data_IF_722324671917
#
_entry.id   IF_722324671917
#
_cell.length_a   1.000
_cell.length_b   1.000
_cell.length_c   1.000
_cell.angle_alpha   90.00
_cell.angle_beta   90.00
_cell.angle_gamma   90.00
#
_symmetry.space_group_name_H-M   'P 1'
#
loop_
_entity.id
_entity.type
_entity.pdbx_description
1 polymer ?
#
# COMPACT_ATOMS: atom_id res chain seq x y z
N UNK A 1 15.80 59.30 39.78
CA UNK A 1 15.82 60.93 39.56
C UNK A 1 15.09 60.45 37.77
N UNK A 2 14.10 61.70 37.48
CA UNK A 2 13.23 62.00 36.65
C UNK A 2 12.42 61.07 36.06
N UNK A 3 10.94 61.31 36.00
CA UNK A 3 9.75 61.72 35.64
C UNK A 3 9.90 62.13 34.45
N UNK A 4 9.19 61.36 33.56
CA UNK A 4 7.97 62.70 32.83
C UNK A 4 7.34 61.55 32.07
N UNK A 5 5.96 62.19 31.90
CA UNK A 5 4.76 61.80 31.79
C UNK A 5 4.25 62.53 30.37
N UNK A 6 3.49 62.39 29.12
CA UNK A 6 2.57 63.24 28.48
C UNK A 6 2.07 62.99 27.56
N UNK A 7 0.44 61.99 27.40
CA UNK A 7 -0.64 63.09 27.60
C UNK A 7 -1.49 62.13 26.51
N UNK A 8 -2.37 62.42 26.77
CA UNK A 8 -3.87 61.57 25.85
C UNK A 8 -4.16 62.84 24.67
N UNK A 9 -4.59 62.61 23.56
CA UNK A 9 -5.51 63.56 22.72
C UNK A 9 -6.77 61.90 22.06
N UNK A 10 -8.02 62.55 22.77
CA UNK A 10 -9.05 62.07 22.34
C UNK A 10 -10.08 63.03 21.59
N UNK A 11 -9.37 62.38 19.63
CA UNK A 11 -10.64 63.06 19.04
C UNK A 11 -12.22 62.15 18.71
N UNK A 12 -13.20 63.41 18.94
CA UNK A 12 -14.39 62.33 18.24
C UNK A 12 -14.79 63.14 17.56
N UNK A 13 -15.55 62.70 16.62
CA UNK A 13 -15.79 63.17 15.48
C UNK A 13 -17.47 62.65 15.17
N UNK A 14 -18.26 63.31 15.42
CA UNK A 14 -19.76 63.50 15.55
C UNK A 14 -19.94 63.35 13.86
N UNK A 15 -20.79 62.33 13.17
CA UNK A 15 -21.67 63.13 11.99
C UNK A 15 -22.94 62.88 12.15
N UNK A 16 -23.87 63.44 11.30
CA UNK A 16 -25.48 63.82 11.47
C UNK A 16 -25.64 62.95 10.86
N UNK A 17 -27.09 62.33 11.40
CA UNK A 17 -28.16 61.44 10.40
C UNK A 17 -28.75 62.71 9.68
N UNK A 18 -28.61 62.04 8.54
CA UNK A 18 -29.90 62.92 7.49
C UNK A 18 -30.92 61.98 6.27
N UNK A 19 -32.13 61.72 7.38
CA UNK A 19 -33.19 60.98 7.01
C UNK A 19 -33.85 61.35 5.51
N UNK A 20 -33.93 60.52 4.32
CA UNK A 20 -34.60 60.65 3.09
C UNK A 20 -35.73 59.45 2.84
N UNK A 21 -36.56 60.16 2.58
CA UNK A 21 -37.80 59.29 2.76
C UNK A 21 -38.05 58.72 1.20
N UNK A 22 -37.37 57.73 0.71
CA UNK A 22 -37.99 57.28 -1.02
C UNK A 22 -38.76 55.31 -0.92
N UNK A 23 -39.71 55.99 -1.65
CA UNK A 23 -40.48 55.03 -1.84
C UNK A 23 -40.66 53.60 -2.52
N UNK A 24 -41.55 52.78 -1.96
CA UNK A 24 -41.54 51.09 -2.15
C UNK A 24 -42.12 50.53 -3.68
N UNK A 25 -41.52 50.08 -4.27
CA UNK A 25 -41.51 49.42 -5.48
C UNK A 25 -41.56 48.24 -5.28
N UNK A 26 -41.95 46.89 -4.88
CA UNK A 26 -42.19 45.71 -4.80
C UNK A 26 -41.78 45.32 -5.98
N UNK A 27 -40.70 44.91 -6.32
CA UNK A 27 -40.18 43.46 -7.34
C UNK A 27 -39.95 42.15 -6.54
N UNK A 28 -40.94 41.43 -6.91
CA UNK A 28 -40.96 39.92 -6.78
C UNK A 28 -39.89 39.16 -7.53
N UNK A 29 -38.88 39.22 -6.82
CA UNK A 29 -37.65 38.14 -6.73
C UNK A 29 -38.04 36.30 -6.47
N UNK A 30 -38.85 35.88 -7.58
CA UNK A 30 -38.45 34.62 -7.71
C UNK A 30 -37.20 33.88 -7.27
N UNK A 31 -36.99 33.51 -5.78
CA UNK A 31 -36.19 32.61 -5.24
C UNK A 31 -36.18 31.49 -6.16
N UNK A 32 -35.28 31.03 -6.90
CA UNK A 32 -34.75 29.63 -7.51
C UNK A 32 -34.67 28.98 -6.37
N UNK A 33 -35.38 28.65 -5.57
CA UNK A 33 -34.99 27.03 -5.08
C UNK A 33 -33.52 26.07 -5.33
N UNK A 34 -32.86 26.31 -4.99
CA UNK A 34 -31.75 24.93 -4.94
C UNK A 34 -32.22 23.80 -4.99
N UNK A 35 -32.55 22.57 -5.86
CA UNK A 35 -32.87 21.53 -5.13
C UNK A 35 -31.83 20.80 -4.36
N UNK A 36 -32.25 20.69 -3.89
CA UNK A 36 -31.33 19.96 -2.89
C UNK A 36 -31.07 18.72 -3.34
N UNK A 37 -30.18 18.14 -3.52
CA UNK A 37 -29.71 16.69 -4.28
C UNK A 37 -30.49 16.11 -3.16
N UNK A 38 -31.23 15.22 -3.66
CA UNK A 38 -31.88 13.52 -3.57
C UNK A 38 -30.88 13.00 -3.11
N UNK A 39 -30.70 12.29 -1.52
CA UNK A 39 -30.22 10.87 -1.65
C UNK A 39 -30.39 10.10 -2.59
N UNK A 40 -29.39 9.95 -3.69
CA UNK A 40 -29.24 8.59 -4.51
C UNK A 40 -29.83 7.59 -3.46
N UNK A 41 -31.25 6.60 -4.51
CA UNK A 41 -31.27 5.92 -3.88
C UNK A 41 -30.41 4.46 -3.57
N UNK A 42 -30.31 4.19 -2.27
CA UNK A 42 -29.40 3.56 -2.07
C UNK A 42 -30.06 1.83 -2.66
N UNK A 43 -29.73 1.36 -4.03
CA UNK A 43 -29.87 0.20 -4.44
C UNK A 43 -29.56 -0.93 -3.81
N UNK A 44 -30.74 -1.36 -2.97
CA UNK A 44 -30.70 -2.55 -1.77
C UNK A 44 -29.88 -3.81 -1.71
N UNK A 45 -28.37 -3.63 -2.58
CA UNK A 45 -27.65 -5.22 -2.93
C UNK A 45 -27.20 -5.73 -1.81
N UNK A 46 -27.06 -7.04 -1.92
CA UNK A 46 -26.99 -7.84 -0.89
C UNK A 46 -25.03 -7.76 -0.63
N UNK A 47 -24.58 -7.71 0.24
CA UNK A 47 -23.25 -7.58 0.59
C UNK A 47 -22.24 -9.05 0.17
N UNK A 48 -21.48 -9.00 -0.09
CA UNK A 48 -20.88 -10.26 -0.69
C UNK A 48 -20.61 -10.84 0.70
N UNK A 49 -19.62 -10.45 1.39
CA UNK A 49 -19.28 -10.83 3.06
C UNK A 49 -20.96 -10.60 4.04
N UNK A 50 -21.04 -11.74 4.25
CA UNK A 50 -22.22 -11.74 5.21
C UNK A 50 -21.32 -12.79 6.73
N UNK A 51 -20.35 -13.38 6.61
CA UNK A 51 -19.44 -13.80 8.34
C UNK A 51 -19.78 -12.47 9.31
N UNK A 52 -19.60 -13.19 10.16
CA UNK A 52 -19.14 -12.59 11.64
C UNK A 52 -18.27 -11.14 11.26
N UNK A 53 -18.55 -10.09 11.75
CA UNK A 53 -17.46 -9.28 11.92
C UNK A 53 -16.55 -9.70 13.01
N UNK A 54 -15.06 -9.58 13.13
CA UNK A 54 -13.90 -9.53 14.15
C UNK A 54 -14.64 -8.57 14.84
N UNK A 55 -14.60 -6.92 14.71
CA UNK A 55 -14.80 -5.96 15.51
C UNK A 55 -16.04 -5.59 15.64
N UNK A 56 -17.22 -5.95 15.73
CA UNK A 56 -18.46 -5.96 16.16
C UNK A 56 -19.08 -4.16 16.61
N UNK A 57 -18.31 -3.95 17.01
CA UNK A 57 -18.64 -2.39 17.78
C UNK A 57 -18.47 -1.58 17.02
N UNK A 58 -17.06 -1.32 16.17
CA UNK A 58 -16.78 -0.30 15.06
C UNK A 58 -17.19 -0.24 13.91
N UNK A 59 -17.99 0.65 13.57
CA UNK A 59 -19.05 1.23 12.79
C UNK A 59 -18.43 2.25 11.58
N UNK A 60 -18.98 2.08 9.86
CA UNK A 60 -18.23 2.27 9.38
C UNK A 60 -18.70 4.01 9.13
N UNK A 61 -17.41 4.98 9.05
CA UNK A 61 -17.61 6.31 8.85
C UNK A 61 -18.69 7.23 8.10
N UNK A 62 -19.26 5.97 6.62
CA UNK A 62 -19.99 6.42 5.67
C UNK A 62 -20.92 4.79 5.20
N UNK A 63 -21.89 5.30 4.86
CA UNK A 63 -22.10 3.91 3.68
C UNK A 63 -21.24 3.37 2.69
N UNK A 64 -21.05 2.09 2.67
CA UNK A 64 -20.33 1.38 1.54
C UNK A 64 -18.65 1.04 1.80
N UNK A 65 -18.65 1.71 3.25
CA UNK A 65 -16.91 1.24 3.54
C UNK A 65 -16.81 0.30 3.54
N UNK A 66 -17.64 -0.29 3.80
CA UNK A 66 -17.17 -2.23 4.29
C UNK A 66 -18.31 -2.67 3.73
N UNK A 67 -18.31 -3.75 3.80
CA UNK A 67 -19.23 -4.79 3.07
C UNK A 67 -20.12 -4.27 1.73
N UNK A 68 -19.25 -4.64 0.82
CA UNK A 68 -19.42 -4.09 -0.17
C UNK A 68 -20.42 -5.16 -1.35
N UNK A 69 -21.50 -4.72 -2.30
CA UNK A 69 -22.14 -5.77 -2.81
C UNK A 69 -21.81 -6.39 -3.46
N UNK A 70 -22.39 -7.28 -3.84
CA UNK A 70 -22.34 -8.76 -4.14
C UNK A 70 -22.05 -8.55 -5.85
N UNK A 71 -21.23 -8.97 -6.76
CA UNK A 71 -21.11 -8.70 -8.02
C UNK A 71 -20.24 -9.88 -8.35
N UNK A 72 -21.07 -10.36 -9.71
CA UNK A 72 -20.34 -11.84 -10.25
C UNK A 72 -19.91 -11.18 -11.85
N UNK A 73 -18.88 -10.86 -12.21
CA UNK A 73 -18.67 -10.67 -13.67
C UNK A 73 -18.77 -12.00 -14.62
N UNK A 74 -19.84 -11.56 -16.31
CA UNK A 74 -20.13 -12.75 -16.49
C UNK A 74 -18.58 -13.40 -17.55
N UNK A 75 -17.70 -12.85 -16.57
CA UNK A 75 -16.36 -13.50 -17.49
C UNK A 75 -16.02 -14.83 -17.17
N UNK A 76 -16.12 -15.58 -18.17
CA UNK A 76 -15.29 -17.00 -17.75
C UNK A 76 -13.77 -17.15 -18.05
N UNK A 77 -13.14 -17.81 -17.13
CA UNK A 77 -11.59 -17.98 -17.04
C UNK A 77 -10.90 -19.31 -16.86
N UNK A 78 -9.93 -19.17 -17.35
CA UNK A 78 -8.82 -20.44 -17.30
C UNK A 78 -7.75 -20.00 -16.62
N UNK A 79 -7.53 -21.24 -15.91
CA UNK A 79 -6.56 -21.04 -14.86
C UNK A 79 -4.73 -22.11 -14.92
N UNK A 80 -4.05 -21.86 -15.54
CA UNK A 80 -3.07 -22.53 -15.76
C UNK A 80 -1.49 -22.42 -14.61
N UNK A 81 -1.41 -23.48 -14.02
CA UNK A 81 -0.36 -23.43 -13.45
C UNK A 81 1.00 -23.47 -14.48
N UNK A 82 1.85 -22.59 -14.10
CA UNK A 82 2.90 -21.66 -14.88
C UNK A 82 4.27 -22.85 -14.76
N UNK A 83 4.56 -22.40 -13.53
CA UNK A 83 5.21 -23.27 -12.68
C UNK A 83 5.10 -23.40 -11.37
N UNK A 84 5.99 -24.43 -10.77
CA UNK A 84 5.63 -25.47 -8.91
C UNK A 84 6.99 -25.08 -8.79
N UNK A 85 7.13 -25.31 -7.27
CA UNK A 85 8.46 -25.41 -6.52
C UNK A 85 8.92 -24.34 -6.51
N UNK A 86 8.21 -23.27 -6.35
CA UNK A 86 8.83 -21.78 -5.71
C UNK A 86 9.10 -21.72 -4.10
N UNK A 87 10.04 -21.18 -3.24
CA UNK A 87 10.15 -21.59 -2.57
C UNK A 87 9.52 -20.45 -1.73
N UNK A 88 8.39 -20.40 -0.78
CA UNK A 88 7.54 -19.36 -0.22
C UNK A 88 7.42 -17.68 -1.49
N UNK A 89 7.40 -17.72 -2.73
CA UNK A 89 7.35 -16.35 -3.61
C UNK A 89 6.94 -15.33 -2.34
N UNK A 90 7.45 -14.84 -2.58
CA UNK A 90 7.09 -13.32 -2.27
C UNK A 90 6.48 -12.15 -3.28
N UNK A 91 6.83 -11.88 -4.31
CA UNK A 91 6.17 -11.26 -5.45
C UNK A 91 6.99 -12.18 -6.74
N UNK A 92 5.42 -11.41 -7.49
CA UNK A 92 6.22 -11.39 -9.36
C UNK A 92 6.39 -10.13 -10.14
N UNK A 93 6.90 -10.20 -10.85
CA UNK A 93 7.31 -9.40 -11.44
C UNK A 93 7.65 -9.70 -12.72
N UNK A 94 6.61 -9.22 -14.00
CA UNK A 94 6.17 -9.23 -15.53
C UNK A 94 7.72 -8.87 -15.95
N UNK A 95 8.33 -9.66 -17.08
CA UNK A 95 10.05 -9.23 -17.27
C UNK A 95 8.90 -8.61 -19.16
N UNK A 96 9.30 -8.11 -19.65
CA UNK A 96 9.29 -7.52 -20.93
C UNK A 96 8.87 -8.59 -22.31
N UNK A 97 9.86 -9.50 -21.80
CA UNK A 97 10.24 -10.65 -22.57
C UNK A 97 9.15 -11.93 -22.33
N UNK A 98 8.45 -11.89 -21.38
CA UNK A 98 7.47 -12.53 -21.16
C UNK A 98 7.41 -13.41 -20.26
N UNK A 99 8.68 -13.20 -19.74
CA UNK A 99 9.24 -14.47 -18.40
C UNK A 99 8.95 -13.54 -16.98
N UNK A 100 9.18 -13.76 -15.98
CA UNK A 100 8.84 -13.53 -14.90
C UNK A 100 10.00 -13.36 -13.82
N UNK A 101 10.31 -12.33 -13.12
CA UNK A 101 11.02 -12.05 -12.07
C UNK A 101 10.13 -12.81 -10.83
N UNK A 102 11.17 -13.22 -9.63
CA UNK A 102 10.25 -13.82 -8.40
C UNK A 102 11.15 -13.81 -7.40
N UNK A 103 10.47 -13.24 -6.61
CA UNK A 103 11.52 -13.25 -5.38
C UNK A 103 11.32 -14.91 -4.55
N UNK A 104 11.98 -15.18 -3.53
CA UNK A 104 11.74 -16.41 -2.21
C UNK A 104 11.88 -15.71 -1.14
N UNK A 105 10.46 -15.55 -0.06
CA UNK A 105 11.79 -15.01 0.86
C UNK A 105 12.30 -15.70 1.73
N UNK A 106 13.32 -16.93 1.61
CA UNK A 106 14.30 -17.65 1.99
C UNK A 106 15.62 -16.71 1.30
N UNK A 107 15.44 -15.48 0.80
CA UNK A 107 16.46 -14.70 -0.27
C UNK A 107 17.01 -15.30 -1.35
N UNK A 108 16.19 -15.44 -2.29
CA UNK A 108 16.60 -15.79 -3.57
C UNK A 108 15.61 -15.33 -4.34
N UNK A 109 16.40 -14.81 -5.80
CA UNK A 109 15.49 -14.06 -6.43
C UNK A 109 15.85 -14.83 -8.01
N UNK A 110 14.78 -15.39 -8.62
CA UNK A 110 14.54 -16.14 -9.93
C UNK A 110 13.87 -15.78 -11.06
N UNK A 111 14.33 -16.20 -12.38
CA UNK A 111 13.37 -15.98 -13.49
C UNK A 111 12.64 -17.05 -13.29
N UNK A 112 11.75 -17.70 -13.90
CA UNK A 112 10.69 -18.23 -14.14
C UNK A 112 10.44 -17.61 -15.81
N UNK A 113 10.56 -18.72 -16.56
CA UNK A 113 10.47 -18.80 -18.19
C UNK A 113 8.69 -18.43 -18.26
N UNK A 114 8.30 -17.92 -19.45
CA UNK A 114 7.14 -17.79 -19.77
C UNK A 114 6.83 -19.27 -20.50
N UNK A 115 7.54 -20.18 -20.62
CA UNK A 115 7.12 -21.90 -20.39
C UNK A 115 7.02 -22.58 -19.27
N UNK A 116 7.61 -21.61 -18.55
CA UNK A 116 6.55 -22.31 -16.86
C UNK A 116 8.57 -22.89 -15.72
N UNK A 117 9.55 -22.81 -17.11
CA UNK A 117 11.05 -23.23 -16.33
C UNK A 117 11.45 -22.35 -15.42
N UNK A 118 11.97 -23.01 -14.41
CA UNK A 118 12.12 -22.41 -12.88
C UNK A 118 13.72 -22.06 -13.00
N UNK A 119 14.71 -21.12 -13.36
CA UNK A 119 15.98 -20.93 -13.70
C UNK A 119 16.49 -21.19 -11.76
N UNK A 120 17.60 -21.22 -12.06
CA UNK A 120 18.65 -20.78 -10.84
C UNK A 120 18.39 -19.65 -10.23
N UNK A 121 19.03 -19.65 -9.25
CA UNK A 121 19.16 -17.73 -8.25
C UNK A 121 20.08 -17.73 -8.94
N UNK A 122 19.50 -15.86 -9.39
CA UNK A 122 20.31 -14.89 -9.80
C UNK A 122 21.60 -14.44 -8.92
N UNK A 123 22.30 -14.62 -9.10
CA UNK A 123 23.67 -14.12 -8.64
C UNK A 123 23.89 -12.84 -7.87
N UNK A 124 24.50 -12.51 -7.46
CA UNK A 124 24.94 -10.99 -7.22
C UNK A 124 24.39 -10.33 -6.00
N UNK A 125 23.11 -11.58 -5.47
CA UNK A 125 21.85 -11.36 -4.15
C UNK A 125 23.37 -12.55 -3.07
N UNK A 126 23.45 -12.04 -1.71
CA UNK A 126 23.88 -12.78 -0.87
C UNK A 126 23.32 -13.70 -0.55
N UNK A 127 23.72 -15.14 -0.19
CA UNK A 127 23.18 -16.33 0.14
C UNK A 127 22.86 -15.83 2.16
N UNK A 128 21.23 -16.17 2.39
CA UNK A 128 20.90 -16.56 3.69
C UNK A 128 22.24 -17.60 3.99
N UNK A 129 22.91 -17.56 5.47
CA UNK A 129 23.54 -18.16 6.18
C UNK A 129 22.25 -19.20 7.12
N UNK A 130 22.89 -20.44 7.80
CA UNK A 130 22.53 -21.06 8.50
C UNK A 130 22.25 -20.61 9.29
N UNK A 131 20.72 -20.78 9.36
CA UNK A 131 20.17 -19.68 10.72
C UNK A 131 19.57 -18.68 9.94
N UNK A 132 18.93 -18.38 8.77
CA UNK A 132 18.43 -17.61 8.42
C UNK A 132 18.68 -15.69 8.25
N UNK A 133 20.38 -16.34 8.63
CA UNK A 133 21.20 -14.74 8.06
C UNK A 133 22.40 -14.95 7.44
N UNK A 134 22.35 -14.38 6.20
CA UNK A 134 23.56 -13.91 5.33
C UNK A 134 25.06 -14.02 6.21
N UNK A 135 25.63 -14.30 5.91
CA UNK A 135 27.02 -14.64 6.58
C UNK A 135 27.65 -13.00 6.28
N UNK A 136 28.48 -12.88 6.91
CA UNK A 136 28.89 -11.12 7.38
C UNK A 136 29.94 -11.01 5.60
N UNK A 137 29.35 -9.42 5.63
CA UNK A 137 30.56 -8.75 4.42
C UNK A 137 31.73 -8.63 4.39
N UNK A 138 32.27 -9.20 3.53
CA UNK A 138 33.52 -9.02 3.17
C UNK A 138 33.67 -8.64 1.73
N UNK A 139 34.02 -7.80 1.00
CA UNK A 139 34.45 -7.41 -0.40
C UNK A 139 32.46 -6.97 -1.12
N UNK A 140 32.31 -6.18 -1.35
CA UNK A 140 31.23 -5.49 -1.92
C UNK A 140 29.61 -6.41 -2.09
N UNK A 141 29.29 -7.10 -1.25
CA UNK A 141 28.21 -7.51 -1.12
C UNK A 141 26.70 -6.92 -0.20
N UNK A 142 26.01 -7.37 -0.68
CA UNK A 142 24.74 -7.04 -0.04
C UNK A 142 24.69 -7.33 1.89
N UNK A 143 24.11 -6.61 2.67
CA UNK A 143 23.81 -6.74 4.04
C UNK A 143 23.49 -8.17 4.16
N UNK A 144 23.24 -8.96 5.56
CA UNK A 144 22.51 -10.04 5.58
C UNK A 144 21.22 -9.91 5.52
N UNK A 145 20.54 -10.39 4.81
CA UNK A 145 19.19 -10.86 4.74
C UNK A 145 18.51 -11.39 5.77
N UNK A 146 17.80 -11.01 6.34
CA UNK A 146 17.45 -11.87 7.97
C UNK A 146 15.88 -12.34 7.11
N UNK A 147 15.66 -14.42 7.04
CA UNK A 147 14.09 -15.03 6.71
C UNK A 147 13.38 -15.45 7.76
N UNK A 148 13.16 -14.23 8.68
CA UNK A 148 12.85 -14.56 10.16
C UNK A 148 11.35 -14.23 10.02
N UNK A 149 10.13 -14.69 10.60
CA UNK A 149 8.82 -14.53 10.61
C UNK A 149 8.73 -13.82 9.24
N UNK A 150 7.85 -12.94 9.15
CA UNK A 150 8.04 -12.19 7.98
C UNK A 150 8.70 -11.56 7.16
N UNK A 151 9.62 -11.46 7.54
CA UNK A 151 11.05 -11.15 6.69
C UNK A 151 11.50 -12.06 6.16
N UNK A 152 12.71 -11.38 5.16
CA UNK A 152 13.19 -11.95 3.78
C UNK A 152 13.58 -11.21 2.86
N UNK A 153 13.68 -11.40 1.71
CA UNK A 153 13.84 -11.30 0.25
C UNK A 153 12.46 -11.01 0.00
N UNK A 154 11.99 -9.55 -0.67
CA UNK A 154 10.59 -9.44 -0.29
C UNK A 154 10.12 -8.77 -1.72
N UNK A 155 9.97 -7.53 -1.69
CA UNK A 155 9.27 -6.77 -3.12
C UNK A 155 10.25 -7.23 -4.15
N UNK A 156 9.99 -7.26 -5.29
CA UNK A 156 10.88 -6.71 -6.37
C UNK A 156 9.98 -5.79 -7.32
N UNK A 157 10.91 -4.82 -8.08
CA UNK A 157 10.31 -3.93 -9.14
C UNK A 157 11.53 -3.96 -10.20
N UNK A 158 10.83 -3.67 -11.59
CA UNK A 158 11.67 -2.79 -12.78
C UNK A 158 11.69 -1.49 -12.76
N UNK A 159 12.91 -1.28 -12.79
CA UNK A 159 12.87 0.82 -13.51
C UNK A 159 11.68 0.22 -14.62
N UNK A 160 11.63 1.82 -14.25
CA UNK A 160 10.50 2.65 -15.26
C UNK A 160 11.21 2.31 -16.75
N UNK A 161 12.49 2.31 -16.62
CA UNK A 161 13.23 2.41 -17.98
C UNK A 161 13.99 1.12 -18.60
N UNK A 162 13.63 -0.32 -17.60
CA UNK A 162 14.06 -1.73 -17.59
C UNK A 162 14.72 -1.96 -18.99
N UNK A 163 13.89 -1.54 -19.71
CA UNK A 163 14.57 -1.65 -21.64
C UNK A 163 16.00 -1.58 -21.55
N UNK A 164 16.21 -0.35 -20.90
CA UNK A 164 17.56 0.56 -21.18
C UNK A 164 18.41 0.30 -20.34
N UNK A 165 17.97 0.24 -19.05
CA UNK A 165 18.97 0.04 -18.03
C UNK A 165 19.17 -1.29 -16.95
N UNK A 166 18.02 -1.99 -17.57
CA UNK A 166 18.16 -3.71 -16.98
C UNK A 166 18.40 -3.50 -15.21
N UNK A 167 18.14 -2.18 -14.83
CA UNK A 167 17.88 -2.17 -12.97
C UNK A 167 16.60 -2.54 -13.02
N UNK A 168 16.83 -3.38 -11.64
CA UNK A 168 16.18 -4.16 -10.88
C UNK A 168 16.39 -3.54 -9.08
N UNK A 169 15.33 -3.36 -8.66
CA UNK A 169 14.90 -2.77 -7.29
C UNK A 169 14.07 -4.08 -6.60
N UNK A 170 14.68 -4.21 -4.87
CA UNK A 170 14.51 -5.47 -4.47
C UNK A 170 14.05 -4.56 -3.00
N UNK A 171 13.17 -5.06 -2.51
CA UNK A 171 13.13 -5.02 -0.59
C UNK A 171 13.36 -6.51 0.09
N UNK A 172 13.94 -5.82 1.56
CA UNK A 172 14.25 -6.88 2.13
C UNK A 172 14.29 -6.38 3.78
N UNK A 173 14.53 -7.98 4.49
CA UNK A 173 14.64 -7.41 5.79
C UNK A 173 16.07 -7.49 6.05
N UNK A 174 16.88 -6.37 6.64
CA UNK A 174 18.15 -6.51 6.94
C UNK A 174 18.38 -6.28 8.34
N UNK A 175 19.64 -7.05 8.81
CA UNK A 175 19.65 -7.58 10.07
C UNK A 175 20.98 -6.13 10.23
N UNK A 176 20.54 -5.91 11.10
CA UNK A 176 21.65 -4.43 11.94
C UNK A 176 21.39 -4.26 13.54
N UNK A 177 22.19 -3.63 13.39
CA UNK A 177 22.46 -3.03 14.70
C UNK A 177 21.26 -2.62 15.60
N UNK A 178 20.79 -3.44 16.99
CA UNK A 178 19.28 -3.34 17.55
C UNK A 178 18.29 -4.35 16.53
N UNK A 179 18.37 -4.91 15.55
CA UNK A 179 17.09 -6.03 15.00
C UNK A 179 17.56 -5.99 13.65
N UNK A 180 16.28 -6.29 12.97
CA UNK A 180 15.97 -5.93 12.00
C UNK A 180 14.76 -4.43 11.01
N UNK A 181 15.37 -4.24 10.16
CA UNK A 181 14.74 -3.41 9.11
C UNK A 181 14.33 -3.34 7.73
N UNK A 182 13.14 -3.02 7.20
CA UNK A 182 13.17 -3.09 5.80
C UNK A 182 14.25 -1.75 5.16
N UNK A 183 15.06 -2.17 3.95
CA UNK A 183 15.50 -2.17 3.22
C UNK A 183 15.36 -2.29 2.10
N UNK A 184 15.28 -1.30 0.66
CA UNK A 184 15.75 -1.77 -0.72
C UNK A 184 17.63 -1.53 -1.30
N UNK A 185 17.30 -2.55 -1.74
CA UNK A 185 18.71 -2.63 -2.96
C UNK A 185 18.12 -2.21 -4.47
N UNK A 186 18.93 -2.49 -5.15
CA UNK A 186 19.20 -1.85 -6.48
C UNK A 186 20.76 -2.68 -7.25
N UNK A 187 20.20 -2.95 -8.50
CA UNK A 187 21.27 -3.28 -9.40
C UNK A 187 20.76 -3.94 -10.93
N UNK A 188 21.62 -3.93 -11.77
CA UNK A 188 21.72 -3.99 -12.79
C UNK A 188 21.52 -5.60 -13.19
N UNK A 189 20.53 -6.02 -14.20
CA UNK A 189 20.41 -7.76 -14.62
C UNK A 189 21.77 -7.64 -15.72
N UNK A 190 22.47 -8.65 -15.81
CA UNK A 190 23.41 -9.03 -16.89
C UNK A 190 22.41 -9.07 -17.90
N UNK A 191 23.05 -9.25 -19.40
CA UNK A 191 21.97 -9.84 -20.58
C UNK A 191 21.80 -11.10 -20.53
N UNK A 192 22.75 -12.28 -19.61
CA UNK A 192 22.83 -13.48 -19.74
C UNK A 192 21.52 -13.65 -18.77
N UNK A 193 21.19 -12.43 -17.91
CA UNK A 193 20.17 -12.34 -16.56
C UNK A 193 20.64 -13.42 -15.39
N UNK A 194 21.95 -13.74 -15.34
CA UNK A 194 22.09 -15.00 -14.53
C UNK A 194 22.56 -13.68 -13.07
N UNK A 195 23.05 -12.66 -13.12
CA UNK A 195 23.69 -11.93 -11.85
C UNK A 195 23.30 -10.66 -11.95
N UNK A 196 23.50 -9.97 -10.90
CA UNK A 196 22.95 -8.44 -10.79
C UNK A 196 24.44 -7.85 -10.33
N UNK A 197 24.73 -7.04 -11.18
CA UNK A 197 26.19 -5.99 -11.09
C UNK A 197 25.47 -4.35 -10.63
N UNK A 198 26.38 -3.88 -10.31
CA UNK A 198 26.20 -2.46 -9.53
C UNK A 198 25.49 -2.62 -8.49
N UNK A 199 25.60 -3.26 -7.76
CA UNK A 199 24.49 -3.88 -6.28
C UNK A 199 24.92 -3.06 -5.37
N UNK A 200 23.63 -2.22 -5.00
CA UNK A 200 23.42 -0.97 -3.37
C UNK A 200 22.29 -1.15 -2.42
N UNK A 201 22.55 -0.40 -1.65
CA UNK A 201 21.35 -0.51 -1.02
C UNK A 201 21.35 0.89 -0.86
N UNK A 202 20.15 1.49 -1.53
CA UNK A 202 19.61 2.64 -1.88
C UNK A 202 18.78 3.46 -0.63
N UNK A 203 17.85 2.47 0.57
CA UNK A 203 17.24 3.13 1.42
C UNK A 203 17.51 2.03 2.62
N UNK A 204 17.04 2.49 3.83
CA UNK A 204 17.31 1.78 4.95
C UNK A 204 16.42 2.52 5.72
N UNK A 205 15.13 1.62 6.19
CA UNK A 205 14.22 1.87 7.40
C UNK A 205 14.49 2.29 8.75
N UNK A 206 14.34 3.44 9.29
CA UNK A 206 15.37 3.55 10.72
C UNK A 206 13.69 4.05 11.18
N UNK A 207 14.01 3.17 12.82
CA UNK A 207 15.31 2.39 13.19
C UNK A 207 14.87 0.83 12.98
N UNK A 208 15.83 0.34 13.33
CA UNK A 208 15.43 -1.30 13.18
C UNK A 208 15.02 -1.79 14.70
N UNK A 209 14.42 -2.98 14.70
CA UNK A 209 13.82 -3.36 16.00
C UNK A 209 13.98 -4.93 15.83
N UNK A 210 13.53 -5.63 17.02
CA UNK A 210 14.57 -6.94 17.14
C UNK A 210 12.85 -8.09 17.43
N UNK A 211 12.56 -8.04 16.25
CA UNK A 211 11.49 -8.89 15.76
C UNK A 211 11.29 -8.89 14.39
N UNK A 212 10.54 -10.45 13.88
CA UNK A 212 10.64 -10.98 12.77
C UNK A 212 8.71 -10.29 11.83
N UNK A 213 8.44 -8.85 12.30
CA UNK A 213 6.83 -9.20 11.85
C UNK A 213 6.87 -7.60 11.14
N UNK A 214 5.87 -7.04 10.81
CA UNK A 214 4.94 -6.18 10.27
C UNK A 214 6.32 -5.09 9.28
N UNK A 215 6.92 -6.03 8.00
CA UNK A 215 8.14 -5.11 7.76
C UNK A 215 7.70 -4.18 6.44
N UNK A 216 5.96 -4.13 6.10
CA UNK A 216 5.64 -3.19 4.69
C UNK A 216 5.84 -4.10 3.42
N UNK A 217 6.86 -3.07 2.88
CA UNK A 217 8.15 -3.55 1.79
C UNK A 217 7.53 -3.87 0.41
N UNK A 218 6.37 -3.34 0.26
CA UNK A 218 6.07 -3.22 -1.49
C UNK A 218 6.41 -2.04 -1.91
N UNK A 219 7.08 -1.83 -3.28
CA UNK A 219 7.79 -1.31 -4.08
C UNK A 219 6.99 -0.75 -5.14
N UNK A 220 6.42 0.76 -5.64
CA UNK A 220 5.74 1.36 -6.82
C UNK A 220 6.71 2.26 -7.18
N UNK A 221 6.88 2.02 -8.45
CA UNK A 221 7.22 3.69 -9.46
C UNK A 221 5.98 4.24 -9.39
N UNK A 222 5.64 5.54 -9.21
CA UNK A 222 5.17 6.58 -9.47
C UNK A 222 5.19 6.75 -10.78
N UNK A 223 4.08 7.84 -11.58
CA UNK A 223 4.10 8.19 -13.20
C UNK A 223 5.41 9.49 -12.53
N UNK A 224 5.98 10.11 -11.73
CA UNK A 224 6.82 10.96 -11.33
C UNK A 224 8.01 9.87 -11.49
N UNK A 225 8.16 9.09 -12.34
CA UNK A 225 9.45 8.08 -11.93
C UNK A 225 9.43 7.62 -10.45
N UNK A 226 9.64 8.66 -9.30
CA UNK A 226 9.73 8.31 -8.05
C UNK A 226 9.43 6.89 -7.55
N UNK A 227 10.38 6.01 -6.64
CA UNK A 227 9.81 4.83 -5.91
C UNK A 227 9.62 5.21 -4.42
N UNK A 228 8.21 4.41 -4.48
CA UNK A 228 7.12 4.60 -3.24
C UNK A 228 7.37 3.54 -2.53
N UNK A 229 7.70 3.34 -1.31
CA UNK A 229 8.15 1.93 -0.28
C UNK A 229 7.45 2.22 0.65
N UNK A 230 6.38 0.94 0.97
CA UNK A 230 6.06 0.80 2.51
C UNK A 230 6.86 0.32 3.48
N UNK A 231 6.01 0.96 4.32
CA UNK A 231 7.10 0.17 5.95
C UNK A 231 5.73 -0.39 6.97
N UNK A 232 6.09 -1.00 7.81
CA UNK A 232 5.36 -1.59 8.86
C UNK A 232 5.04 -0.86 10.20
N UNK A 233 4.77 -0.94 11.06
CA UNK A 233 4.35 -0.67 12.33
C UNK A 233 5.20 -1.51 13.70
N UNK A 234 6.43 -2.47 12.73
CA UNK A 234 6.86 -3.55 12.96
C UNK A 234 6.12 -4.55 14.89
N UNK A 235 4.89 -4.06 14.45
CA UNK A 235 3.73 -5.11 15.56
C UNK A 235 4.45 -4.46 17.17
N UNK A 236 4.99 -4.12 18.04
CA UNK A 236 4.99 -3.71 19.30
C UNK A 236 4.12 -2.66 19.65
N UNK A 237 3.17 -3.09 20.75
CA UNK A 237 2.17 -1.80 21.03
C UNK A 237 2.51 -1.15 21.43
N UNK A 238 3.95 -1.09 22.18
CA UNK A 238 4.42 -0.31 23.90
C UNK A 238 5.75 0.66 22.58
N UNK A 239 6.50 0.20 21.95
CA UNK A 239 7.79 0.47 21.77
C UNK A 239 7.72 1.13 20.30
N UNK A 240 7.02 0.62 19.32
CA UNK A 240 7.16 0.35 17.55
C UNK A 240 5.68 1.40 17.05
N UNK A 241 4.75 0.90 17.47
CA UNK A 241 3.24 1.40 16.80
C UNK A 241 3.50 2.73 17.56
N UNK A 242 3.30 3.07 18.27
CA UNK A 242 3.38 5.01 18.30
C UNK A 242 4.48 5.75 17.34
N UNK A 243 5.48 4.84 16.95
CA UNK A 243 6.17 5.98 15.69
C UNK A 243 5.71 6.13 14.82
N UNK A 244 4.23 4.93 14.32
CA UNK A 244 3.96 5.44 13.21
C UNK A 244 3.26 6.78 13.21
N UNK A 245 3.05 7.46 14.05
CA UNK A 245 2.71 8.95 14.25
C UNK A 245 3.28 9.66 14.21
N UNK A 246 4.84 9.61 14.81
CA UNK A 246 6.19 10.23 14.97
C UNK A 246 6.68 10.54 13.44
N UNK A 247 7.17 11.68 13.08
CA UNK A 247 7.72 12.20 11.66
C UNK A 247 9.18 11.80 11.78
N UNK A 248 10.13 11.54 13.04
CA UNK A 248 11.71 10.94 12.88
C UNK A 248 11.59 9.61 13.24
N UNK A 249 10.80 8.77 12.47
CA UNK A 249 10.78 7.54 12.30
C UNK A 249 10.16 7.02 11.06
N UNK A 250 10.54 6.01 10.13
CA UNK A 250 9.94 5.73 9.18
C UNK A 250 9.34 4.22 9.49
N UNK A 251 9.04 4.03 11.24
CA UNK A 251 8.12 2.65 11.41
C UNK A 251 6.20 3.45 11.22
N UNK A 252 5.44 2.27 10.61
CA UNK A 252 4.04 2.51 9.96
C UNK A 252 4.10 3.67 8.98
N UNK A 253 4.82 4.35 7.74
CA UNK A 253 5.08 5.39 6.89
C UNK A 253 5.07 4.44 5.65
N UNK A 254 4.76 5.42 4.60
CA UNK A 254 5.33 5.13 3.48
C UNK A 254 6.35 6.23 2.95
N UNK A 255 7.46 5.91 2.00
CA UNK A 255 8.66 7.04 2.10
C UNK A 255 8.44 6.99 0.59
N UNK A 256 9.04 8.07 -0.03
CA UNK A 256 9.31 8.86 -1.47
C UNK A 256 10.83 8.80 -1.61
N UNK A 257 11.15 8.26 -2.29
CA UNK A 257 12.96 8.29 -2.96
C UNK A 257 12.83 8.67 -4.38
N UNK A 258 14.36 9.34 -4.72
CA UNK A 258 14.51 8.81 -6.15
C UNK A 258 15.36 7.72 -6.46
N UNK A 259 15.30 7.00 -7.72
CA UNK A 259 15.70 5.84 -8.16
C UNK A 259 16.92 5.37 -7.55
N UNK A 260 18.26 6.98 -7.74
CA UNK A 260 19.12 6.87 -6.53
C UNK A 260 19.73 6.75 -5.27
N UNK A 261 18.52 6.49 -4.55
CA UNK A 261 17.90 6.67 -2.96
C UNK A 261 18.25 8.49 -2.40
N UNK A 262 18.26 9.12 -3.53
CA UNK A 262 18.73 11.05 -2.72
C UNK A 262 16.94 10.69 -2.61
N UNK A 263 16.88 12.01 -1.87
CA UNK A 263 15.51 12.59 -0.84
C UNK A 263 14.81 13.46 -2.13
N UNK A 264 13.91 13.30 -2.88
CA UNK A 264 12.95 14.50 -3.30
C UNK A 264 12.91 15.49 -2.61
N UNK A 265 13.34 16.80 -3.32
CA UNK A 265 12.72 18.07 -2.84
C UNK A 265 11.76 18.56 -2.31
N UNK A 266 10.31 18.19 -3.28
CA UNK A 266 8.98 17.92 -2.85
C UNK A 266 8.38 17.62 -1.99
N UNK A 267 8.82 16.18 -1.58
CA UNK A 267 8.46 15.65 -0.44
C UNK A 267 7.89 16.68 0.81
N UNK A 268 6.56 16.19 1.36
CA UNK A 268 6.12 17.00 2.35
C UNK A 268 6.73 17.29 3.36
N UNK A 269 7.78 16.64 4.04
CA UNK A 269 8.40 16.67 5.39
C UNK A 269 9.87 17.02 4.99
N UNK A 270 10.11 16.95 4.30
CA UNK A 270 11.53 16.91 3.29
C UNK A 270 12.52 18.96 4.31
N UNK A 271 11.82 19.82 4.50
CA UNK A 271 12.10 21.15 5.11
C UNK A 271 11.98 21.07 6.14
N UNK A 272 11.16 19.85 7.08
CA UNK A 272 10.86 19.81 8.34
C UNK A 272 12.32 19.39 9.34
N UNK A 273 12.18 20.20 10.15
CA UNK A 273 13.47 19.92 10.86
C UNK A 273 13.04 18.68 12.23
N UNK A 274 13.98 17.70 12.44
CA UNK A 274 13.37 16.73 13.26
C UNK A 274 12.75 15.56 12.60
N UNK A 275 12.68 15.79 11.49
CA UNK A 275 11.59 15.05 10.35
C UNK A 275 11.98 14.01 9.51
N UNK A 276 12.16 12.57 9.00
CA UNK A 276 12.36 11.84 8.38
C UNK A 276 11.93 12.17 7.03
N UNK A 277 12.85 13.30 5.98
CA UNK A 277 12.47 13.35 4.51
C UNK A 277 12.62 13.01 3.03
N UNK A 278 12.17 11.51 3.71
CA UNK A 278 11.24 10.44 2.89
C UNK A 278 10.53 10.51 2.54
N UNK A 279 9.59 10.44 4.37
CA UNK A 279 8.33 10.38 4.30
C UNK A 279 7.44 11.37 3.56
N UNK A 280 6.33 10.25 2.84
CA UNK A 280 5.26 10.73 2.39
C UNK A 280 4.09 10.43 2.51
N UNK A 281 3.71 9.30 3.63
CA UNK A 281 2.61 9.74 4.31
C UNK A 281 2.92 9.19 5.50
N UNK A 282 1.94 8.76 6.26
CA UNK A 282 2.12 8.11 8.30
C UNK A 282 0.90 8.07 8.61
N UNK A 283 1.49 7.16 9.62
CA UNK A 283 -0.25 6.19 10.54
C UNK A 283 -0.60 5.22 9.54
N UNK A 284 0.16 4.66 9.25
CA UNK A 284 -0.02 2.89 8.56
C UNK A 284 0.69 1.90 9.58
N UNK A 285 -0.42 0.44 9.37
CA UNK A 285 0.00 -0.35 10.34
C UNK A 285 1.24 -1.34 9.53
N UNK A 286 0.55 -2.06 8.06
CA UNK A 286 1.21 -3.09 7.76
C UNK A 286 1.20 -3.07 6.51
N UNK A 287 1.50 -2.14 5.74
CA UNK A 287 0.81 -2.00 4.24
C UNK A 287 1.73 -2.87 3.30
N UNK A 288 0.82 -4.08 2.72
CA UNK A 288 1.13 -5.27 1.89
C UNK A 288 1.32 -4.83 0.58
N UNK A 289 0.48 -3.70 -0.26
CA UNK A 289 0.72 -3.67 -1.51
C UNK A 289 0.28 -1.70 -1.86
N UNK A 290 1.14 -1.66 -2.94
CA UNK A 290 1.23 -0.39 -3.60
C UNK A 290 0.91 -0.33 -4.82
N UNK A 291 0.12 0.43 -5.10
CA UNK A 291 0.00 0.38 -6.86
C UNK A 291 -1.02 1.49 -7.20
N UNK A 292 -0.38 2.55 -8.69
CA UNK A 292 -1.25 3.66 -8.90
C UNK A 292 -2.51 2.84 -10.22
N UNK A 293 -3.69 3.83 -9.92
CA UNK A 293 -4.39 3.73 -10.88
C UNK A 293 -4.03 4.82 -12.74
N UNK A 294 -5.11 4.56 -12.83
CA UNK A 294 -4.78 5.36 -14.67
C UNK A 294 -5.03 6.73 -14.56
N UNK A 295 -5.06 7.28 -12.78
CA UNK A 295 -4.70 8.77 -12.82
C UNK A 295 -3.73 8.94 -12.39
N UNK A 296 -2.71 8.35 -11.92
CA UNK A 296 -1.86 8.47 -11.24
C UNK A 296 -1.59 8.34 -9.86
N UNK A 297 -2.85 8.30 -9.01
CA UNK A 297 -3.09 8.41 -7.91
C UNK A 297 -2.56 7.01 -7.01
N UNK A 298 -2.08 7.18 -6.02
CA UNK A 298 -1.31 5.60 -5.25
C UNK A 298 -2.49 5.10 -4.46
N UNK A 299 -2.69 3.61 -4.71
CA UNK A 299 -3.87 3.34 -3.94
C UNK A 299 -2.97 2.02 -3.02
N UNK A 300 -3.60 1.72 -2.00
CA UNK A 300 -2.68 0.94 -0.75
C UNK A 300 -3.19 -0.36 -0.44
N UNK A 301 -3.44 -1.66 0.01
CA UNK A 301 -3.89 -2.16 1.27
C UNK A 301 -3.14 -2.60 2.02
N UNK A 302 -3.65 -2.55 3.59
CA UNK A 302 -2.63 -3.12 4.65
C UNK A 302 -3.46 -3.69 5.28
N UNK A 303 -2.74 -4.50 6.22
CA UNK A 303 -3.72 -5.29 7.35
C UNK A 303 -4.01 -4.63 8.82
N UNK A 304 -5.24 -4.56 9.02
CA UNK A 304 -5.55 -4.37 9.73
C UNK A 304 -5.80 -5.25 11.39
N UNK A 305 -5.52 -5.08 12.34
CA UNK A 305 -5.93 -6.29 13.63
C UNK A 305 -6.35 -7.48 13.51
N UNK A 306 -6.96 -7.77 14.63
CA UNK A 306 -8.39 -8.51 14.15
C UNK A 306 -9.52 -7.50 13.88
N UNK A 307 -9.90 -7.72 12.42
CA UNK A 307 -10.79 -6.58 11.67
C UNK A 307 -9.97 -5.52 10.73
N UNK A 308 -10.62 -4.95 10.04
CA UNK A 308 -9.62 -3.68 9.71
C UNK A 308 -8.82 -3.88 8.48
N UNK A 309 -8.68 -4.82 8.06
CA UNK A 309 -8.07 -4.31 6.83
C UNK A 309 -7.90 -3.26 5.92
N UNK A 310 -7.74 -2.83 5.56
CA UNK A 310 -8.15 -1.55 4.74
C UNK A 310 -7.94 -1.35 3.40
N UNK A 311 -8.55 -0.73 2.40
CA UNK A 311 -7.87 -0.19 0.66
C UNK A 311 -7.91 1.39 1.37
N UNK A 312 -6.67 1.93 0.57
CA UNK A 312 -6.82 3.43 0.97
C UNK A 312 -5.79 4.27 -0.22
N UNK A 313 -6.78 5.24 -0.49
CA UNK A 313 -6.30 6.27 -1.28
C UNK A 313 -5.24 6.97 -0.46
N UNK A 314 -3.76 7.07 -0.70
CA UNK A 314 -2.95 7.85 -0.61
C UNK A 314 -2.77 8.91 -1.01
N UNK A 315 -2.52 10.42 -0.18
CA UNK A 315 -2.06 11.42 -0.57
C UNK A 315 -0.63 12.00 0.22
N UNK A 316 -0.51 13.11 -0.58
CA UNK A 316 1.24 13.38 0.14
C UNK A 316 0.72 14.21 1.59
N UNK A 317 1.37 13.91 2.21
CA UNK A 317 1.54 14.21 3.79
C UNK A 317 0.31 14.38 4.69
N UNK A 318 -0.27 13.26 4.42
CA UNK A 318 -1.66 12.76 4.64
C UNK A 318 -1.21 11.71 6.22
N UNK A 319 -2.01 11.45 6.73
CA UNK A 319 -2.01 10.79 8.05
C UNK A 319 -3.02 9.69 8.18
N UNK A 320 -2.69 8.57 7.96
CA UNK A 320 -3.86 7.46 8.06
C UNK A 320 -4.50 6.59 9.22
N UNK A 321 -4.36 7.06 10.50
CA UNK A 321 -4.42 7.44 11.56
C UNK A 321 -4.00 6.14 12.55
N UNK A 322 -3.19 5.17 12.00
CA UNK A 322 -2.92 4.22 13.22
C UNK A 322 -1.29 4.86 14.11
N UNK A 323 -1.95 4.33 15.22
CA UNK A 323 -3.20 3.70 15.91
C UNK A 323 -4.04 4.11 16.83
N UNK A 324 -4.16 5.53 16.38
CA UNK A 324 -5.33 6.07 17.43
C UNK A 324 -6.73 6.29 16.45
N UNK A 325 -7.10 6.55 15.35
CA UNK A 325 -8.06 5.37 14.78
C UNK A 325 -8.04 4.20 13.99
N UNK A 326 -8.83 2.72 14.20
CA UNK A 326 -8.62 1.78 13.79
C UNK A 326 -10.52 1.22 13.74
N UNK A 327 -10.80 -0.10 12.18
CA UNK A 327 -11.87 -0.82 12.29
C UNK A 327 -11.45 -1.89 12.68
N UNK A 328 -10.39 -2.36 13.26
CA UNK A 328 -10.35 -3.30 14.59
C UNK A 328 -10.16 -3.42 15.94
N UNK A 329 -9.78 -4.39 16.57
CA UNK A 329 -9.17 -4.50 18.04
C UNK A 329 -8.16 -5.49 18.01
N UNK A 330 -7.85 -5.76 19.43
CA UNK A 330 -6.46 -6.57 19.42
C UNK A 330 -6.69 -7.61 19.34
N UNK A 331 -5.98 -9.00 19.13
CA UNK A 331 -6.10 -10.17 19.16
C UNK A 331 -6.03 -10.61 20.24
N UNK A 332 -6.35 -10.21 21.31
CA UNK A 332 -7.01 -10.50 22.98
C UNK A 332 -8.80 -9.82 23.01
N UNK A 333 -8.82 -9.34 21.69
CA UNK A 333 -10.41 -8.91 22.09
C UNK A 333 -10.65 -7.59 22.74
N UNK A 334 -9.19 -6.98 23.42
CA UNK A 334 -9.45 -5.89 23.83
C UNK A 334 -9.63 -4.39 22.68
N UNK A 335 -9.95 -3.48 23.06
CA UNK A 335 -10.20 -2.43 22.30
C UNK A 335 -8.51 -1.88 21.66
N UNK A 336 -8.17 -1.62 20.11
CA UNK A 336 -7.06 -0.38 20.38
C UNK A 336 -7.41 0.57 20.79
N UNK A 337 -6.17 1.08 21.43
CA UNK A 337 -6.29 2.67 22.31
C UNK A 337 -6.92 3.62 21.43
N UNK A 338 -8.10 4.40 22.32
CA UNK A 338 -8.89 5.00 21.97
C UNK A 338 -10.43 4.55 21.63
N UNK A 339 -10.13 3.48 21.06
CA UNK A 339 -11.39 2.99 20.36
C UNK A 339 -12.65 3.79 19.36
N UNK A 340 -11.83 4.42 18.71
CA UNK A 340 -12.18 5.35 17.93
C UNK A 340 -12.30 4.80 16.26
N UNK A 341 -12.69 4.93 15.66
CA UNK A 341 -12.67 4.75 14.24
C UNK A 341 -12.73 6.01 13.00
N UNK A 342 -12.71 7.49 14.07
CA UNK A 342 -12.75 8.56 13.33
C UNK A 342 -12.13 9.67 14.19
N UNK A 343 -11.13 10.92 13.66
CA UNK A 343 -10.89 11.29 14.38
C UNK A 343 -9.95 12.66 13.05
N UNK A 344 -10.54 14.08 13.75
CA UNK A 344 -10.20 15.24 12.68
C UNK A 344 -9.04 15.54 12.49
N UNK A 345 -8.83 15.55 11.22
CA UNK A 345 -6.89 14.96 10.89
C UNK A 345 -6.46 13.67 10.38
N UNK A 346 -7.27 13.05 10.59
CA UNK A 346 -6.71 11.61 9.76
C UNK A 346 -8.07 11.13 8.98
N UNK A 347 -7.31 10.61 7.85
CA UNK A 347 -7.87 10.26 6.27
C UNK A 347 -8.35 8.97 6.89
N UNK A 348 -10.18 8.90 6.35
CA UNK A 348 -10.70 7.16 6.36
C UNK A 348 -10.19 6.37 5.13
N UNK A 349 -10.24 5.09 5.24
CA UNK A 349 -9.77 4.14 4.13
C UNK A 349 -11.21 4.39 3.55
N UNK A 350 -11.07 3.66 2.14
CA UNK A 350 -12.04 4.48 0.90
C UNK A 350 -12.93 2.68 1.24
N UNK A 351 -12.32 1.38 1.95
CA UNK A 351 -12.73 0.69 2.21
C UNK A 351 -12.13 -0.30 3.54
N UNK A 352 -12.65 -1.10 4.30
CA UNK A 352 -12.14 -2.15 4.50
C UNK A 352 -13.25 -2.87 4.69
N UNK A 353 -11.76 -4.78 5.31
CA UNK A 353 -13.01 -5.60 5.43
C UNK A 353 -12.95 -6.10 6.80
N UNK A 354 -14.24 -6.47 7.52
CA UNK A 354 -14.62 -7.12 8.50
C UNK A 354 -15.54 -8.71 8.10
N UNK A 355 -14.88 -9.49 8.12
CA UNK A 355 -13.40 -9.64 8.80
C UNK A 355 -12.77 -9.53 8.08
N UNK A 356 -11.80 -10.03 8.52
CA UNK A 356 -10.58 -9.55 7.89
C UNK A 356 -9.62 -10.91 6.64
N UNK A 357 -9.42 -10.34 5.55
CA UNK A 357 -8.74 -11.37 4.65
C UNK A 357 -7.46 -11.40 4.44
N UNK A 358 -6.90 -10.38 5.18
CA UNK A 358 -5.50 -10.64 5.04
C UNK A 358 -4.77 -9.99 3.53
N UNK A 359 -4.85 -9.37 3.34
CA UNK A 359 -4.54 -8.60 1.87
C UNK A 359 -3.17 -8.52 1.64
N UNK A 360 -2.95 -8.94 0.27
CA UNK A 360 -1.47 -8.76 0.13
C UNK A 360 -1.28 -7.95 -1.16
N UNK A 361 -0.52 -9.14 -2.17
CA UNK A 361 -0.22 -7.57 -3.40
C UNK A 361 -1.60 -7.13 -3.97
N UNK A 362 -1.61 -6.10 -4.78
CA UNK A 362 -2.68 -6.06 -5.69
C UNK A 362 -2.17 -5.22 -6.42
N UNK A 363 -3.15 -5.23 -7.86
CA UNK A 363 -2.85 -4.64 -9.82
C UNK A 363 -4.33 -4.15 -9.54
N UNK A 364 -4.39 -2.61 -10.23
CA UNK A 364 -5.37 -2.17 -11.17
C UNK A 364 -5.09 -3.08 -12.45
N UNK A 365 -6.46 -3.49 -13.35
CA UNK A 365 -6.47 -4.04 -14.23
C UNK A 365 -6.62 -3.27 -15.54
N UNK A 366 -5.55 -3.12 -15.87
CA UNK A 366 -5.84 -2.24 -17.45
C UNK A 366 -5.86 -2.80 -18.48
N UNK A 367 -5.69 -4.42 -18.71
CA UNK A 367 -5.60 -5.30 -19.91
C UNK A 367 -6.48 -5.15 -20.92
N UNK A 368 -6.30 -5.98 -22.10
CA UNK A 368 -7.54 -5.90 -22.64
C UNK A 368 -8.15 -7.34 -23.00
N UNK A 369 -7.02 -8.09 -22.23
CA UNK A 369 -8.02 -9.61 -22.26
C UNK A 369 -8.96 -9.72 -21.66
N UNK A 370 -9.55 -8.90 -20.66
CA UNK A 370 -10.60 -9.23 -19.80
C UNK A 370 -11.36 -7.75 -20.04
N UNK A 371 -11.65 -7.31 -20.90
CA UNK A 371 -12.65 -5.93 -20.91
C UNK A 371 -13.93 -5.34 -20.00
N UNK A 372 -14.45 -6.28 -19.38
CA UNK A 372 -15.09 -6.65 -18.51
C UNK A 372 -14.14 -5.99 -16.92
N UNK A 373 -13.18 -6.49 -16.50
CA UNK A 373 -12.38 -6.38 -15.11
C UNK A 373 -11.73 -4.40 -15.48
N UNK A 374 -11.61 -4.28 -16.49
CA UNK A 374 -11.01 -2.93 -16.50
C UNK A 374 -11.30 -1.93 -15.61
N UNK A 375 -10.15 -1.34 -15.00
CA UNK A 375 -10.40 -0.46 -13.84
C UNK A 375 -10.51 -1.00 -12.08
N UNK A 376 -10.74 -2.44 -12.44
CA UNK A 376 -10.77 -2.82 -11.08
C UNK A 376 -9.53 -3.05 -10.50
N UNK A 377 -9.74 -3.14 -9.37
CA UNK A 377 -8.47 -3.61 -8.52
C UNK A 377 -8.36 -5.17 -7.95
N UNK A 378 -7.43 -5.57 -8.27
CA UNK A 378 -7.41 -7.02 -8.05
C UNK A 378 -6.48 -6.91 -6.88
N UNK A 379 -7.05 -8.08 -5.14
CA UNK A 379 -6.30 -7.87 -3.95
C UNK A 379 -5.91 -9.21 -3.88
N UNK A 380 -4.79 -9.70 -3.85
CA UNK A 380 -4.77 -11.61 -2.99
C UNK A 380 -4.71 -11.72 -1.53
N UNK A 381 -5.97 -12.38 -1.03
CA UNK A 381 -6.17 -12.53 0.24
C UNK A 381 -5.17 -13.95 1.12
N UNK A 382 -4.54 -13.34 2.34
CA UNK A 382 -3.96 -14.70 2.09
C UNK A 382 -4.65 -15.58 3.60
N UNK A 383 -5.55 -15.13 4.24
CA UNK A 383 -6.30 -15.54 5.28
C UNK A 383 -7.57 -16.39 4.49
N UNK A 384 -8.42 -15.67 3.48
CA UNK A 384 -9.34 -15.86 2.66
C UNK A 384 -9.03 -17.28 1.77
N UNK A 385 -7.70 -17.01 1.66
CA UNK A 385 -7.65 -17.62 0.29
C UNK A 385 -8.14 -18.02 -0.96
N UNK A 386 -8.06 -16.21 -1.78
CA UNK A 386 -8.91 -16.26 -2.67
C UNK A 386 -8.11 -15.02 -3.29
N UNK A 387 -8.52 -14.28 -4.50
CA UNK A 387 -8.28 -13.51 -5.20
C UNK A 387 -9.17 -12.39 -5.18
N UNK A 388 -9.83 -11.01 -4.66
CA UNK A 388 -10.59 -10.25 -4.36
C UNK A 388 -11.02 -9.47 -5.88
N UNK A 389 -11.78 -9.42 -6.41
CA UNK A 389 -12.20 -8.16 -7.04
C UNK A 389 -12.80 -6.99 -7.03
N UNK A 390 -12.18 -6.18 -6.87
CA UNK A 390 -13.25 -4.48 -6.48
C UNK A 390 -13.36 -3.97 -7.12
N UNK A 391 -15.06 -3.55 -7.60
CA UNK A 391 -15.59 -2.82 -8.73
C UNK A 391 -14.61 -1.31 -7.75
N UNK A 392 -14.25 -0.18 -8.24
CA UNK A 392 -14.41 1.06 -8.12
C UNK A 392 -14.87 2.40 -8.85
N UNK A 393 -16.00 2.99 -8.17
CA UNK A 393 -16.36 4.30 -9.35
C UNK A 393 -16.33 5.29 -7.98
N UNK A 394 -15.65 6.88 -8.36
CA UNK A 394 -15.57 7.84 -8.00
C UNK A 394 -15.09 7.58 -6.53
N UNK A 395 -13.74 6.76 -6.00
CA UNK A 395 -13.18 6.86 -5.49
C UNK A 395 -13.92 5.96 -4.24
N UNK A 396 -14.96 5.30 -4.47
CA UNK A 396 -15.89 4.42 -3.75
C UNK A 396 -15.73 2.54 -4.12
N UNK A 397 -16.09 2.08 -3.14
CA UNK A 397 -15.81 0.61 -3.65
C UNK A 397 -17.23 0.08 -4.00
N UNK A 398 -17.86 0.10 -5.10
CA UNK A 398 -19.03 -0.94 -5.38
C UNK A 398 -19.52 -1.44 -5.45
N UNK A 399 -18.38 -2.73 -5.58
CA UNK A 399 -19.03 -3.98 -6.03
C UNK A 399 -17.74 -5.28 -5.17
N UNK A 400 -17.59 -6.08 -4.55
CA UNK A 400 -16.67 -6.91 -4.99
C UNK A 400 -17.19 -8.53 -5.11
N UNK A 401 -16.26 -9.07 -5.67
CA UNK A 401 -16.00 -10.42 -5.76
C UNK A 401 -14.88 -11.06 -6.01
N UNK A 402 -15.18 -12.42 -5.36
CA UNK A 402 -14.19 -13.68 -4.47
C UNK A 402 -14.41 -14.55 -6.28
N UNK A 403 -12.99 -14.95 -6.33
CA UNK A 403 -12.57 -15.60 -7.54
C UNK A 403 -11.38 -16.20 -6.86
N UNK A 404 -11.11 -17.74 -7.39
CA UNK A 404 -10.18 -18.69 -6.95
C UNK A 404 -10.03 -19.29 -5.59
N UNK A 405 -11.64 -19.04 -4.77
CA UNK A 405 -12.62 -19.59 -4.10
C UNK A 405 -11.63 -21.36 -3.81
N UNK A 406 -12.53 -21.60 -4.99
CA UNK A 406 -12.58 -23.50 -5.00
C UNK A 406 -10.89 -24.30 -5.01
N UNK A 407 -9.79 -23.45 -4.82
CA UNK A 407 -8.40 -23.60 -5.48
C UNK A 407 -8.05 -23.73 -3.63
N UNK A 408 -8.64 -23.17 -2.55
CA UNK A 408 -8.06 -23.14 -0.97
C UNK A 408 -6.71 -22.58 -1.30
N UNK A 409 -5.86 -21.85 -1.85
CA UNK A 409 -4.71 -21.55 -2.05
C UNK A 409 -4.51 -19.93 -1.20
N UNK A 410 -3.48 -19.38 -0.25
CA UNK A 410 -3.15 -18.13 0.24
C UNK A 410 -2.56 -17.47 -1.41
N UNK A 411 -3.40 -16.20 -1.96
CA UNK A 411 -2.56 -15.52 -2.94
C UNK A 411 -1.63 -14.71 -2.23
N UNK A 412 -0.56 -14.66 -2.66
CA UNK A 412 0.39 -13.61 -1.85
C UNK A 412 0.98 -12.61 -3.00
N UNK A 413 0.84 -12.44 -4.37
CA UNK A 413 0.87 -11.05 -5.10
C UNK A 413 0.15 -11.52 -6.47
N UNK A 414 -0.09 -10.61 -7.23
CA UNK A 414 -1.25 -10.34 -8.53
C UNK A 414 -0.26 -9.18 -9.43
N UNK A 415 0.19 -9.41 -10.63
CA UNK A 415 -0.08 -8.79 -11.68
C UNK A 415 -0.33 -8.73 -12.71
N UNK A 416 -0.48 -7.88 -13.66
CA UNK A 416 -0.61 -8.22 -15.43
C UNK A 416 0.09 -8.18 -15.95
N UNK A 417 0.62 -9.60 -16.99
CA UNK A 417 1.56 -9.69 -17.60
C UNK A 417 1.22 -8.51 -19.07
N UNK A 418 2.16 -8.42 -19.85
CA UNK A 418 2.38 -8.05 -21.10
C UNK A 418 1.43 -8.27 -21.94
N UNK A 419 0.74 -9.67 -22.20
CA UNK A 419 -0.27 -10.82 -22.72
C UNK A 419 -1.69 -10.29 -22.12
N UNK A 420 -1.65 -9.12 -20.94
CA UNK A 420 -2.95 -8.77 -20.47
C UNK A 420 -3.71 -10.32 -19.74
N UNK A 421 -3.03 -10.86 -19.74
CA UNK A 421 -3.31 -12.03 -18.67
C UNK A 421 -3.25 -11.68 -16.98
N UNK A 422 -3.84 -12.27 -15.94
CA UNK A 422 -3.34 -11.78 -14.62
C UNK A 422 -2.63 -12.91 -14.38
N UNK A 423 -1.37 -12.99 -13.49
CA UNK A 423 -0.53 -13.56 -12.92
C UNK A 423 -0.32 -13.45 -11.29
N UNK A 424 -0.67 -14.69 -10.91
CA UNK A 424 -0.55 -15.08 -9.14
C UNK A 424 0.51 -16.02 -8.78
N UNK A 425 0.92 -15.42 -8.01
CA UNK A 425 1.94 -16.52 -6.65
C UNK A 425 1.18 -16.89 -5.56
N UNK A 426 1.35 -17.81 -4.91
CA UNK A 426 0.92 -18.82 -3.82
C UNK A 426 2.10 -18.58 -2.82
N UNK A 427 1.39 -18.36 -1.20
CA UNK A 427 2.15 -18.15 -0.23
C UNK A 427 2.61 -19.91 0.29
N UNK A 428 2.86 -20.60 0.04
CA UNK A 428 3.56 -21.63 0.29
C UNK A 428 4.59 -21.94 0.66
N UNK A 429 5.81 -23.10 0.33
CA UNK A 429 6.66 -23.75 0.74
C UNK A 429 7.06 -24.23 -0.80
N UNK A 430 5.98 -24.76 -1.80
CA UNK A 430 5.97 -25.52 -2.48
C UNK A 430 5.10 -24.56 -3.80
N UNK A 431 5.58 -23.00 -3.19
CA UNK A 431 4.78 -21.80 -3.85
C UNK A 431 4.61 -22.77 -5.62
N UNK A 432 3.16 -21.81 -6.14
CA UNK A 432 2.85 -21.76 -7.65
C UNK A 432 2.82 -20.42 -8.26
N UNK A 433 3.41 -20.34 -9.64
CA UNK A 433 3.01 -19.45 -10.30
C UNK A 433 2.05 -19.92 -11.21
N UNK A 434 0.84 -18.52 -11.33
CA UNK A 434 -0.50 -19.20 -12.26
C UNK A 434 -1.23 -18.24 -13.18
N UNK A 435 -1.54 -18.30 -14.20
CA UNK A 435 -1.76 -17.77 -14.93
C UNK A 435 -3.21 -17.50 -15.50
N UNK A 436 -4.27 -16.97 -15.19
CA UNK A 436 -5.15 -16.89 -15.47
C UNK A 436 -5.92 -15.41 -16.77
N UNK A 437 -6.80 -16.91 -17.86
CA UNK A 437 -6.83 -16.01 -19.10
C UNK A 437 -8.56 -16.30 -19.44
N UNK A 438 -8.72 -15.56 -20.49
CA UNK A 438 -10.31 -15.77 -20.49
C UNK A 438 -9.90 -17.11 -20.86
N UNK A 439 -11.42 -17.94 -20.75
CA UNK A 439 -12.25 -19.09 -21.37
C UNK A 439 -12.68 -18.56 -23.06
N UNK A 440 -11.71 -19.32 -23.74
CA UNK A 440 -12.20 -19.52 -25.29
C UNK A 440 -13.20 -20.52 -25.48
#
# INVERSE_FOLDING_TARGET
MYKNQIAFVLSVLLITISAACAQTTRETTKTSASTADSPASTSSCAPLETGRANAPEQKPAFAGQTRACAVKSDVAFDVTVVAKGLNNPWAVEPLPNGDFLITEKTGQLRIVSAKGEVGQPIGGLLPIGAGGVSPVSGQGGLPPITARGQGGLLDVALSPNFERDRTVFWSFSEQREGGSGTSVGRGVLTEDRRNLEQVRVIFRAMPTYNNGLHFGSRLAFGPDNMLYITLGDRFDKTTTRPQAQQLNSHIGKIVRINPDGSVPADNPFAKQAGAMPEIWSLGHRNVQSATFDDQGRLWTVEHGAQGGDELNLVEKGKNYGWAVISYGEEYSGEPIPGNITQKQGYEQPIYYWDPVIAPSGAQFYTGNAFPAWRGSLFVGALREQKLVRLVIKNNRVTGEEHLLTERGQRIRDVRQGADGALYVVTDQSNGELWKITPKR
#
